data_IF_796000107899
#
_entry.id   IF_796000107899
#
_cell.length_a   1.000
_cell.length_b   1.000
_cell.length_c   1.000
_cell.angle_alpha   90.00
_cell.angle_beta   90.00
_cell.angle_gamma   90.00
#
_symmetry.space_group_name_H-M   'P 1'
#
loop_
_entity.id
_entity.type
_entity.pdbx_description
1 polymer ?
#
# COMPACT_ATOMS: atom_id res chain seq x y z
N UNK A 1 -0.27 -5.02 15.27
CA UNK A 1 -1.09 -6.63 16.04
C UNK A 1 -1.22 -6.94 14.38
N UNK A 2 -0.36 -8.24 14.54
CA UNK A 2 -1.10 -8.91 12.74
C UNK A 2 -2.11 -9.59 12.80
N UNK A 3 -2.94 -9.70 11.64
CA UNK A 3 -3.88 -10.26 11.53
C UNK A 3 -4.11 -11.44 11.22
N UNK A 4 -2.81 -12.21 11.36
CA UNK A 4 -2.73 -13.33 11.72
C UNK A 4 -2.65 -13.90 13.38
N UNK A 5 -2.99 -12.86 14.38
CA UNK A 5 -3.38 -13.05 15.76
C UNK A 5 -4.56 -13.03 15.53
N UNK A 6 -5.14 -12.29 14.85
CA UNK A 6 -7.06 -11.65 15.13
C UNK A 6 -7.55 -13.11 14.31
N UNK A 7 -7.50 -13.57 13.28
CA UNK A 7 -7.72 -14.85 12.64
C UNK A 7 -6.65 -16.25 13.21
N UNK A 8 -7.27 -16.75 14.40
CA UNK A 8 -6.16 -17.71 15.26
C UNK A 8 -6.80 -19.30 13.94
N UNK A 9 -5.76 -20.02 14.21
CA UNK A 9 -5.67 -21.45 13.89
C UNK A 9 -7.46 -22.24 14.30
N UNK A 10 -7.64 -22.13 15.42
CA UNK A 10 -9.20 -22.88 16.23
C UNK A 10 -10.17 -20.92 15.61
N UNK A 11 -10.21 -20.20 15.34
CA UNK A 11 -11.01 -19.68 14.82
C UNK A 11 -11.68 -19.80 13.14
N UNK A 12 -10.28 -19.66 12.56
CA UNK A 12 -10.62 -20.17 11.52
C UNK A 12 -10.94 -21.63 10.99
N UNK A 13 -10.72 -22.61 11.74
CA UNK A 13 -11.26 -23.96 11.47
C UNK A 13 -13.04 -23.65 11.99
N UNK A 14 -13.35 -23.26 13.47
CA UNK A 14 -14.09 -23.03 13.61
C UNK A 14 -15.63 -22.25 12.72
N UNK A 15 -14.97 -21.28 11.93
CA UNK A 15 -15.77 -20.46 10.97
C UNK A 15 -15.10 -20.70 9.58
N UNK A 16 -14.90 -21.81 9.09
CA UNK A 16 -14.36 -22.72 8.08
C UNK A 16 -13.64 -21.44 6.99
N UNK A 17 -12.59 -20.83 7.97
CA UNK A 17 -11.18 -20.07 6.91
C UNK A 17 -10.28 -20.52 6.90
N UNK A 18 -9.83 -21.95 7.14
CA UNK A 18 -8.67 -22.77 7.12
C UNK A 18 -8.23 -22.31 5.32
N UNK A 19 -8.79 -22.47 4.98
CA UNK A 19 -8.45 -22.45 3.38
C UNK A 19 -7.44 -21.46 2.91
N UNK A 20 -8.26 -19.91 3.37
CA UNK A 20 -7.91 -18.75 3.33
C UNK A 20 -7.14 -18.34 3.93
N UNK A 21 -7.18 -18.61 5.26
CA UNK A 21 -6.04 -18.34 6.27
C UNK A 21 -4.05 -19.17 5.86
N UNK A 22 -4.38 -19.91 5.38
CA UNK A 22 -3.31 -20.97 5.30
C UNK A 22 -2.31 -20.14 4.17
N UNK A 23 -3.02 -20.18 3.12
CA UNK A 23 -1.90 -19.34 1.88
C UNK A 23 -1.72 -17.75 2.30
N UNK A 24 -2.26 -16.84 3.22
CA UNK A 24 -2.45 -15.66 3.86
C UNK A 24 -0.82 -15.84 5.49
N UNK A 25 -1.18 -16.49 5.60
CA UNK A 25 0.16 -16.97 6.30
C UNK A 25 1.31 -16.87 6.09
N UNK A 26 1.16 -17.76 5.08
CA UNK A 26 2.42 -18.69 4.37
C UNK A 26 3.14 -17.56 3.41
N UNK A 27 2.00 -16.46 2.70
CA UNK A 27 2.76 -15.55 2.53
C UNK A 27 3.40 -14.10 3.16
N UNK A 28 2.49 -14.05 4.31
CA UNK A 28 3.27 -13.10 4.86
C UNK A 28 4.19 -13.39 5.64
N UNK A 29 4.40 -14.79 6.13
CA UNK A 29 5.96 -15.13 6.42
C UNK A 29 6.83 -14.88 5.88
N UNK A 30 6.45 -15.10 4.24
CA UNK A 30 7.77 -15.03 3.63
C UNK A 30 8.25 -13.07 3.35
N UNK A 31 7.00 -12.07 3.64
CA UNK A 31 7.17 -10.73 3.52
C UNK A 31 8.02 -10.86 4.53
N UNK A 32 8.34 -11.33 5.86
CA UNK A 32 8.14 -10.82 7.35
C UNK A 32 10.17 -11.32 7.06
N UNK A 33 10.32 -12.28 6.04
CA UNK A 33 11.49 -12.72 6.14
C UNK A 33 12.59 -11.80 5.14
N UNK A 34 11.87 -11.52 3.90
CA UNK A 34 12.15 -10.51 3.15
C UNK A 34 12.09 -8.86 3.90
N UNK A 35 10.99 -8.65 4.70
CA UNK A 35 11.32 -7.21 5.40
C UNK A 35 13.06 -7.28 5.94
N UNK A 36 13.01 -8.62 6.80
CA UNK A 36 14.18 -8.40 7.66
C UNK A 36 15.62 -8.99 6.69
N UNK A 37 15.56 -9.11 5.51
CA UNK A 37 16.37 -9.19 4.64
C UNK A 37 17.26 -7.64 3.72
N UNK A 38 16.30 -6.83 3.95
CA UNK A 38 16.07 -5.76 3.53
C UNK A 38 17.06 -4.73 4.74
N UNK A 39 17.02 -5.22 5.45
CA UNK A 39 17.86 -4.67 6.85
C UNK A 39 19.41 -4.24 6.26
N UNK A 40 20.00 -3.51 6.35
CA UNK A 40 21.70 -3.21 6.12
C UNK A 40 22.83 -3.96 6.51
N UNK A 41 23.56 -4.67 5.75
CA UNK A 41 24.62 -5.75 6.29
C UNK A 41 24.93 -5.11 8.01
N UNK A 42 25.04 -5.80 8.93
CA UNK A 42 25.68 -6.03 10.20
C UNK A 42 27.41 -5.53 9.60
N UNK A 43 27.80 -6.48 9.04
CA UNK A 43 29.08 -6.49 7.99
C UNK A 43 29.36 -5.29 7.57
N UNK A 44 28.74 -4.74 6.91
CA UNK A 44 29.04 -3.38 6.43
C UNK A 44 29.84 -2.47 6.87
N UNK A 45 29.24 -2.11 8.18
CA UNK A 45 30.60 -1.25 9.49
C UNK A 45 31.85 -1.99 9.69
N UNK A 46 31.83 -3.03 9.51
CA UNK A 46 33.28 -3.88 9.85
C UNK A 46 34.02 -3.59 8.33
N UNK A 47 33.64 -4.05 7.63
CA UNK A 47 34.07 -4.30 6.07
C UNK A 47 34.98 -2.30 6.26
N UNK A 48 33.90 -1.70 6.34
CA UNK A 48 34.72 -0.35 6.15
C UNK A 48 35.89 0.26 7.22
N UNK A 49 35.85 -0.17 8.22
CA UNK A 49 36.69 0.17 9.05
C UNK A 49 38.05 -0.96 8.90
N UNK A 50 38.06 -2.46 8.26
CA UNK A 50 39.06 -2.99 8.03
C UNK A 50 39.66 -2.39 6.50
N UNK A 51 38.97 -1.65 5.82
CA UNK A 51 39.38 -0.95 4.68
C UNK A 51 40.22 -0.21 4.87
N UNK A 52 39.61 1.03 5.58
CA UNK A 52 40.09 2.14 6.66
C UNK A 52 41.56 1.43 7.05
N UNK A 53 41.97 0.60 7.74
CA UNK A 53 43.04 0.06 8.47
C UNK A 53 44.18 -0.47 7.33
N UNK A 54 43.26 -1.34 7.09
CA UNK A 54 44.31 -1.72 5.09
C UNK A 54 44.86 -0.56 4.41
N UNK A 55 44.06 0.64 4.26
CA UNK A 55 44.32 1.92 3.87
C UNK A 55 45.41 2.57 4.00
N UNK A 56 45.41 2.27 5.85
CA UNK A 56 45.92 2.94 6.22
C UNK A 56 48.30 2.35 6.14
N UNK A 57 48.15 1.16 6.44
CA UNK A 57 48.71 0.34 6.08
C UNK A 57 49.51 0.27 4.62
N UNK A 58 48.74 0.55 3.43
CA UNK A 58 49.44 0.66 2.10
C UNK A 58 49.94 1.79 1.81
N UNK A 59 49.18 2.77 2.09
CA UNK A 59 49.87 4.59 1.86
C UNK A 59 51.40 4.48 3.30
N UNK A 60 50.96 3.89 4.45
CA UNK A 60 52.31 3.49 5.08
C UNK A 60 53.13 3.74 4.28
N UNK A 61 53.10 2.14 4.04
CA UNK A 61 54.33 1.43 2.93
C UNK A 61 54.31 2.26 2.11
N UNK A 62 53.74 3.20 0.79
CA UNK A 62 54.17 3.41 0.05
C UNK A 62 54.76 4.35 0.07
N UNK A 63 54.60 5.20 1.47
CA UNK A 63 55.22 6.72 1.94
C UNK A 63 56.47 6.01 2.04
N UNK A 64 56.35 5.60 2.95
CA UNK A 64 57.77 5.08 3.53
C UNK A 64 59.20 4.48 1.99
N UNK A 65 58.52 3.65 1.51
CA UNK A 65 59.48 3.42 0.32
C UNK A 65 59.77 4.35 -0.65
N UNK A 66 58.72 5.78 -0.65
CA UNK A 66 58.82 6.95 -1.57
C UNK A 66 59.74 7.68 -0.96
N UNK A 67 59.84 8.30 0.56
CA UNK A 67 60.57 9.16 1.21
C UNK A 67 62.43 8.15 1.66
N UNK A 68 62.14 6.96 1.21
CA UNK A 68 63.34 6.20 1.42
C UNK A 68 64.38 6.48 0.04
N UNK A 69 63.86 7.21 -1.42
CA UNK A 69 64.57 6.82 -1.93
C UNK A 69 64.84 8.42 -1.86
N UNK A 70 64.85 9.51 -0.89
CA UNK A 70 65.48 10.71 -0.60
C UNK A 70 66.42 10.93 0.73
N UNK A 71 66.37 9.42 1.46
CA UNK A 71 67.51 9.00 2.76
C UNK A 71 68.93 9.69 2.27
N UNK A 72 69.84 10.21 3.56
CA UNK A 72 71.08 10.15 3.21
C UNK A 72 72.49 8.56 2.90
N UNK A 73 71.46 7.93 4.04
CA UNK A 73 72.05 6.22 3.57
C UNK A 73 72.10 6.01 1.92
N UNK A 74 73.26 5.92 1.49
CA UNK A 74 73.22 5.16 0.30
C UNK A 74 72.33 3.61 0.01
N UNK A 75 72.93 2.73 1.33
CA UNK A 75 72.19 1.72 1.24
C UNK A 75 70.70 1.93 1.24
N UNK A 76 70.16 2.78 2.24
CA UNK A 76 68.77 2.88 2.40
C UNK A 76 68.23 3.72 0.85
N UNK A 77 68.53 4.33 0.61
CA UNK A 77 68.34 4.89 -0.80
C UNK A 77 68.25 3.92 -2.24
N UNK A 78 69.15 2.93 -2.08
CA UNK A 78 69.00 2.21 -2.99
C UNK A 78 68.40 0.85 -2.53
N UNK A 79 67.61 0.63 -1.25
CA UNK A 79 66.95 -0.85 -1.40
C UNK A 79 65.56 0.26 -1.74
N UNK A 80 65.35 1.17 -1.66
CA UNK A 80 64.18 2.22 -1.70
C UNK A 80 63.51 2.31 -3.03
N UNK A 81 64.52 2.72 -3.90
CA UNK A 81 64.65 2.92 -5.43
C UNK A 81 64.08 1.41 -5.74
N UNK A 82 65.17 0.43 -5.28
CA UNK A 82 64.69 -0.74 -5.78
C UNK A 82 62.78 -1.18 -5.20
N UNK A 83 62.73 -1.22 -4.53
CA UNK A 83 61.16 -1.10 -4.01
C UNK A 83 60.43 -0.26 -4.99
N UNK A 84 60.87 0.82 -5.01
CA UNK A 84 59.73 1.73 -5.52
C UNK A 84 59.52 1.42 -7.27
N UNK A 85 60.61 0.70 -7.83
CA UNK A 85 59.74 -0.09 -9.09
C UNK A 85 59.01 -1.01 -9.08
N UNK A 86 58.78 -1.86 -8.02
CA UNK A 86 57.97 -2.88 -7.82
C UNK A 86 56.60 -1.93 -7.37
N UNK A 87 56.48 -0.58 -6.80
CA UNK A 87 55.41 -0.18 -6.21
C UNK A 87 54.70 0.24 -7.07
N UNK A 88 56.07 0.85 -8.34
CA UNK A 88 54.90 1.27 -8.98
C UNK A 88 53.73 1.03 -10.21
N UNK A 89 53.55 -0.28 -10.19
CA UNK A 89 51.84 -0.30 -11.01
C UNK A 89 51.00 -0.55 -10.11
N UNK A 90 51.05 0.00 -8.45
CA UNK A 90 50.12 -0.45 -7.53
C UNK A 90 50.01 0.55 -7.12
N UNK A 91 51.03 2.11 -7.21
CA UNK A 91 50.62 3.22 -6.54
C UNK A 91 49.12 3.98 -6.36
N UNK A 92 48.46 3.26 -7.19
CA UNK A 92 47.14 4.24 -7.34
C UNK A 92 45.78 3.00 -6.66
N UNK A 93 46.35 1.80 -6.32
CA UNK A 93 45.70 0.71 -6.06
C UNK A 93 44.58 1.35 -4.52
N UNK A 94 44.38 1.94 -3.44
CA UNK A 94 44.11 2.59 -2.63
C UNK A 94 42.48 3.15 -3.41
N UNK A 95 42.67 3.69 -4.74
CA UNK A 95 41.41 4.46 -5.17
C UNK A 95 40.90 3.72 -6.27
N UNK A 96 40.58 2.31 -6.20
CA UNK A 96 40.40 1.31 -7.07
C UNK A 96 38.90 0.66 -5.90
N UNK A 97 38.24 0.18 -6.78
CA UNK A 97 37.56 -0.65 -6.14
C UNK A 97 37.67 -1.23 -4.54
N UNK A 98 36.71 -2.08 -4.26
CA UNK A 98 37.60 -2.44 -2.77
C UNK A 98 37.55 -4.00 -3.66
N UNK A 99 37.36 -4.94 -4.75
CA UNK A 99 37.67 -6.02 -5.52
C UNK A 99 39.14 -5.94 -5.96
N UNK A 100 38.98 -4.52 -6.68
CA UNK A 100 40.64 -4.22 -7.46
C UNK A 100 41.02 -3.87 -6.23
N UNK A 101 41.49 -2.97 -5.52
CA UNK A 101 42.32 -2.99 -4.47
C UNK A 101 42.23 -3.67 -3.99
N UNK A 102 42.12 -5.23 -3.66
CA UNK A 102 42.15 -6.42 -2.58
C UNK A 102 42.98 -7.02 -3.64
N UNK A 103 42.81 -7.45 -4.92
CA UNK A 103 43.76 -8.06 -6.08
C UNK A 103 44.77 -7.45 -6.20
N UNK A 104 44.89 -5.97 -6.11
CA UNK A 104 46.39 -5.47 -6.33
C UNK A 104 47.49 -5.50 -4.66
N UNK A 105 46.40 -5.03 -3.83
CA UNK A 105 47.49 -5.42 -2.73
C UNK A 105 47.91 -6.23 -2.81
N UNK A 106 46.91 -8.03 -2.82
CA UNK A 106 47.61 -9.37 -3.11
C UNK A 106 48.83 -9.62 -4.18
N UNK A 107 48.30 -8.81 -5.21
CA UNK A 107 49.95 -9.21 -5.98
C UNK A 107 51.17 -8.36 -5.98
N UNK A 108 50.85 -6.72 -4.89
CA UNK A 108 52.15 -6.68 -4.73
C UNK A 108 52.78 -7.23 -3.74
N UNK A 109 51.90 -7.79 -2.69
CA UNK A 109 52.69 -8.74 -1.66
C UNK A 109 53.40 -9.37 -2.19
N UNK A 110 52.76 -10.42 -2.87
CA UNK A 110 53.43 -11.52 -4.14
C UNK A 110 55.10 -11.02 -4.50
N UNK A 111 54.97 -9.86 -5.01
CA UNK A 111 56.03 -9.46 -5.88
C UNK A 111 57.04 -8.77 -4.80
N UNK A 112 57.00 -7.95 -3.66
CA UNK A 112 57.47 -7.99 -2.40
C UNK A 112 58.18 -9.15 -1.79
N UNK A 113 57.55 -10.07 -1.79
CA UNK A 113 58.01 -11.59 -1.24
C UNK A 113 58.75 -12.08 -2.13
N UNK A 114 59.12 -11.89 -3.19
CA UNK A 114 60.41 -12.21 -3.82
C UNK A 114 61.85 -12.10 -3.58
N UNK A 115 62.54 -13.00 -3.48
CA UNK A 115 63.95 -13.79 -2.80
C UNK A 115 64.60 -11.93 -2.91
N UNK A 116 64.71 -11.45 -3.82
CA UNK A 116 65.23 -10.58 -4.85
C UNK A 116 65.37 -8.58 -3.83
N UNK A 117 63.98 -9.10 -3.50
CA UNK A 117 63.35 -7.70 -2.33
C UNK A 117 63.36 -7.97 -0.85
N UNK A 118 64.17 -9.09 0.20
CA UNK A 118 64.08 -9.98 1.25
C UNK A 118 64.58 -8.59 2.06
N UNK A 119 66.22 -8.36 1.48
CA UNK A 119 67.30 -7.98 1.95
C UNK A 119 66.52 -6.03 2.00
N UNK A 120 66.01 -5.79 0.25
CA UNK A 120 65.94 -4.51 0.67
C UNK A 120 64.72 -3.76 1.73
N UNK A 121 64.12 -4.89 1.72
CA UNK A 121 62.39 -4.51 3.22
C UNK A 121 63.29 -4.88 4.23
N UNK A 122 64.20 -5.46 4.78
CA UNK A 122 64.81 -5.98 6.18
C UNK A 122 65.47 -4.13 6.15
N UNK A 123 66.38 -4.05 5.28
CA UNK A 123 67.42 -2.55 5.08
C UNK A 123 66.37 -1.22 5.56
N UNK A 124 65.35 -1.13 5.09
CA UNK A 124 64.09 -0.30 5.26
C UNK A 124 63.09 -0.66 6.30
N UNK A 125 63.32 -1.54 7.28
CA UNK A 125 62.50 -1.96 8.19
C UNK A 125 60.81 -2.35 7.91
N UNK A 126 60.49 -2.76 6.50
CA UNK A 126 59.31 -2.95 6.32
C UNK A 126 58.61 -4.42 6.06
N UNK A 127 59.62 -5.20 6.58
CA UNK A 127 59.39 -6.47 6.37
C UNK A 127 57.83 -6.74 7.13
N UNK A 128 58.29 -6.35 8.43
CA UNK A 128 56.65 -6.67 9.35
C UNK A 128 55.45 -5.43 8.85
N UNK A 129 55.45 -4.84 8.16
CA UNK A 129 54.68 -3.89 7.50
C UNK A 129 53.91 -4.41 6.50
N UNK A 130 54.71 -5.44 5.44
CA UNK A 130 54.74 -6.26 4.58
C UNK A 130 53.28 -7.16 5.14
N UNK A 131 53.92 -7.78 6.08
CA UNK A 131 53.59 -9.34 7.29
C UNK A 131 52.09 -8.43 7.71
N UNK A 132 51.55 -7.74 7.74
CA UNK A 132 50.45 -7.17 8.43
C UNK A 132 49.64 -6.59 7.61
N UNK A 133 50.10 -5.68 6.30
CA UNK A 133 49.12 -5.92 4.91
C UNK A 133 48.49 -6.86 4.89
N UNK A 134 49.29 -7.56 4.50
CA UNK A 134 48.89 -9.18 4.00
C UNK A 134 47.70 -9.71 4.93
N UNK A 135 48.10 -9.79 5.93
CA UNK A 135 47.02 -9.99 7.40
C UNK A 135 45.57 -9.46 7.35
N UNK A 136 45.52 -8.16 6.67
CA UNK A 136 44.29 -7.26 6.98
C UNK A 136 43.68 -7.50 5.38
N UNK A 137 44.28 -7.43 4.41
CA UNK A 137 43.87 -7.51 3.24
C UNK A 137 43.07 -9.38 3.22
N UNK A 138 43.39 -10.14 4.19
CA UNK A 138 43.10 -11.66 4.60
C UNK A 138 41.97 -11.78 4.92
N UNK A 139 41.88 -10.76 5.99
CA UNK A 139 40.76 -10.42 6.90
C UNK A 139 39.81 -9.46 6.32
N UNK A 140 39.96 -8.56 5.32
CA UNK A 140 39.27 -8.08 4.72
C UNK A 140 38.72 -9.04 3.52
N UNK A 141 39.52 -9.61 2.93
CA UNK A 141 38.74 -10.23 2.15
C UNK A 141 37.74 -11.51 2.54
N UNK A 142 37.77 -12.12 3.84
CA UNK A 142 36.83 -12.72 4.27
C UNK A 142 36.01 -12.60 5.08
N UNK A 143 36.03 -11.30 5.37
CA UNK A 143 34.30 -10.70 5.73
C UNK A 143 33.62 -10.25 4.44
N UNK A 144 34.63 -9.55 3.09
CA UNK A 144 33.88 -8.96 1.97
C UNK A 144 33.00 -10.36 1.14
N UNK A 145 34.06 -11.31 1.20
CA UNK A 145 33.23 -12.66 0.74
C UNK A 145 31.81 -13.18 1.71
N UNK A 146 32.14 -13.31 2.56
CA UNK A 146 30.76 -13.84 3.58
C UNK A 146 29.64 -13.17 3.16
N UNK A 147 29.57 -11.27 3.45
CA UNK A 147 28.76 -10.75 2.58
C UNK A 147 28.88 -10.71 1.76
N UNK A 148 29.39 -11.30 0.82
CA UNK A 148 28.69 -11.23 -0.92
C UNK A 148 28.27 -12.49 -0.64
N UNK A 149 28.28 -13.18 -0.39
CA UNK A 149 27.51 -15.18 -0.01
C UNK A 149 25.93 -14.65 0.67
N UNK A 150 26.28 -13.98 1.39
CA UNK A 150 25.17 -13.08 2.35
C UNK A 150 24.04 -12.88 1.37
N UNK A 151 24.87 -11.73 0.52
CA UNK A 151 23.92 -10.74 -0.46
C UNK A 151 23.19 -12.00 -1.67
N UNK A 152 24.30 -12.67 -2.06
CA UNK A 152 24.12 -14.11 -3.09
C UNK A 152 22.52 -14.40 -2.06
N UNK A 153 22.36 -15.13 -1.15
CA UNK A 153 21.78 -15.59 -0.56
C UNK A 153 20.51 -14.33 -0.15
N UNK A 154 20.33 -13.63 -0.27
CA UNK A 154 19.41 -12.84 0.00
C UNK A 154 18.60 -12.65 -1.25
N UNK A 155 19.42 -12.67 -2.42
CA UNK A 155 19.39 -11.54 -3.59
C UNK A 155 18.57 -12.80 -4.50
N UNK A 156 18.54 -14.36 -4.09
CA UNK A 156 17.63 -15.35 -4.74
C UNK A 156 16.07 -15.46 -4.17
N UNK A 157 16.18 -14.90 -2.90
CA UNK A 157 14.28 -14.62 -2.30
C UNK A 157 14.07 -13.90 -2.91
N UNK A 158 12.14 -13.89 -2.84
CA UNK A 158 11.46 -13.13 -3.01
C UNK A 158 11.21 -11.67 -2.84
N UNK A 159 11.12 -10.55 -3.15
CA UNK A 159 11.79 -9.22 -3.03
C UNK A 159 9.74 -8.15 -2.79
N UNK A 160 10.50 -7.33 -1.83
CA UNK A 160 9.30 -6.38 -1.38
C UNK A 160 8.13 -6.35 -2.37
N UNK A 161 8.80 -5.90 -3.70
CA UNK A 161 7.77 -6.12 -5.09
C UNK A 161 7.00 -7.09 -5.75
N UNK A 162 7.29 -7.94 -5.47
CA UNK A 162 6.54 -8.34 -5.98
C UNK A 162 5.90 -9.80 -4.84
N UNK A 163 6.33 -10.01 -3.34
CA UNK A 163 5.61 -10.00 -2.55
C UNK A 163 4.28 -9.52 -1.90
N UNK A 164 4.67 -8.20 -1.12
CA UNK A 164 3.46 -7.58 -1.09
C UNK A 164 2.31 -7.63 -1.98
N UNK A 165 2.04 -7.13 -3.43
CA UNK A 165 1.25 -7.81 -4.09
C UNK A 165 0.50 -8.84 -3.68
N UNK A 166 0.87 -10.09 -3.04
CA UNK A 166 0.91 -11.60 -3.25
C UNK A 166 -0.03 -11.87 -1.65
N UNK A 167 0.60 -11.02 -0.76
CA UNK A 167 0.24 -11.18 0.44
C UNK A 167 -1.18 -9.82 0.74
N UNK A 168 -1.17 -8.68 -0.03
CA UNK A 168 -2.54 -7.72 0.22
C UNK A 168 -3.21 -9.11 -0.81
N UNK A 169 -3.54 -9.58 -2.48
CA UNK A 169 -4.54 -10.47 -2.65
C UNK A 169 -5.09 -11.60 -1.77
N UNK A 170 -4.03 -12.26 -0.84
CA UNK A 170 -4.66 -13.42 0.22
C UNK A 170 -5.47 -13.00 1.49
N UNK A 171 -4.82 -11.33 1.67
CA UNK A 171 -5.52 -10.92 2.88
C UNK A 171 -7.21 -10.38 2.79
N UNK A 172 -6.70 -9.59 1.32
CA UNK A 172 -8.07 -9.45 0.77
C UNK A 172 -9.18 -10.95 1.05
N UNK A 173 -8.84 -11.79 0.06
CA UNK A 173 -9.52 -13.11 -0.05
C UNK A 173 -9.45 -13.61 1.36
N UNK A 174 -8.99 -13.45 2.40
CA UNK A 174 -9.22 -13.48 3.41
C UNK A 174 -10.23 -12.99 4.48
N UNK A 175 -10.36 -11.55 4.41
CA UNK A 175 -11.53 -10.49 4.81
C UNK A 175 -12.91 -10.85 3.71
N UNK A 176 -12.87 -10.86 2.37
CA UNK A 176 -14.12 -10.61 1.63
C UNK A 176 -14.15 -12.32 2.48
N UNK A 177 -14.31 -13.35 2.10
CA UNK A 177 -14.39 -14.48 2.61
C UNK A 177 -15.35 -14.39 4.45
N UNK A 178 -14.38 -13.73 5.17
CA UNK A 178 -15.37 -13.20 6.54
C UNK A 178 -16.66 -12.51 6.18
N UNK A 179 -16.63 -11.68 4.93
CA UNK A 179 -17.76 -10.91 5.00
C UNK A 179 -18.47 -11.82 4.76
N UNK A 180 -18.32 -12.27 3.71
CA UNK A 180 -19.18 -13.45 2.80
C UNK A 180 -19.76 -14.46 3.90
N UNK A 181 -19.46 -15.07 4.46
CA UNK A 181 -19.94 -15.81 5.95
C UNK A 181 -20.90 -15.19 6.84
N UNK A 182 -20.20 -13.88 7.09
CA UNK A 182 -21.04 -13.43 8.12
C UNK A 182 -22.44 -12.88 7.23
N UNK A 183 -22.80 -12.63 6.05
CA UNK A 183 -24.13 -11.97 4.73
C UNK A 183 -24.85 -13.89 4.98
N UNK A 184 -23.85 -14.39 4.72
CA UNK A 184 -24.83 -15.72 4.72
C UNK A 184 -25.07 -16.59 5.56
N UNK A 185 -24.49 -16.15 6.75
CA UNK A 185 -25.43 -16.22 8.16
C UNK A 185 -26.66 -15.66 8.20
N UNK A 186 -26.79 -14.23 7.70
CA UNK A 186 -28.08 -13.41 8.03
C UNK A 186 -29.08 -13.99 7.07
N UNK A 187 -28.78 -14.66 6.22
CA UNK A 187 -29.71 -15.02 5.27
C UNK A 187 -30.09 -16.29 4.84
N UNK A 188 -29.08 -17.03 5.72
CA UNK A 188 -29.76 -18.50 5.78
C UNK A 188 -29.75 -19.09 7.53
N UNK A 189 -28.85 -19.07 8.24
CA UNK A 189 -29.11 -19.84 9.21
C UNK A 189 -29.45 -18.96 10.58
N UNK A 190 -29.29 -17.49 10.35
CA UNK A 190 -29.37 -16.09 11.10
C UNK A 190 -29.00 -16.73 12.37
N UNK A 191 -27.51 -17.41 12.39
CA UNK A 191 -26.97 -17.94 13.77
C UNK A 191 -26.65 -16.56 14.68
N UNK A 192 -27.28 -15.88 16.10
CA UNK A 192 -26.65 -15.30 16.70
C UNK A 192 -25.00 -15.69 17.09
N UNK A 193 -25.09 -16.56 17.22
CA UNK A 193 -23.20 -16.85 17.97
C UNK A 193 -22.78 -16.94 16.90
N UNK A 194 -22.70 -16.57 15.34
CA UNK A 194 -21.87 -17.05 14.29
C UNK A 194 -21.96 -15.63 14.20
N UNK A 195 -23.14 -14.89 14.14
CA UNK A 195 -22.95 -12.90 13.95
C UNK A 195 -22.21 -12.49 14.72
N UNK A 196 -22.14 -12.69 15.78
CA UNK A 196 -21.49 -12.33 17.34
C UNK A 196 -19.91 -12.42 17.00
N UNK A 197 -19.31 -13.91 16.48
CA UNK A 197 -18.42 -14.37 16.57
C UNK A 197 -17.63 -13.27 15.32
N UNK A 198 -18.11 -13.41 13.82
CA UNK A 198 -17.89 -13.02 12.86
C UNK A 198 -17.74 -11.05 12.85
N UNK A 199 -18.82 -10.48 13.41
CA UNK A 199 -18.80 -9.22 13.84
C UNK A 199 -17.92 -8.56 14.51
N UNK A 200 -17.51 -9.08 15.84
CA UNK A 200 -16.57 -8.71 16.26
C UNK A 200 -15.23 -8.92 15.81
N UNK A 201 -14.99 -10.62 14.99
CA UNK A 201 -13.78 -10.16 14.07
C UNK A 201 -13.71 -9.07 12.86
N UNK A 202 -14.85 -8.75 12.32
CA UNK A 202 -14.77 -7.36 11.35
C UNK A 202 -14.18 -6.26 12.39
N UNK A 203 -14.85 -6.29 13.65
CA UNK A 203 -14.59 -5.17 14.42
C UNK A 203 -13.01 -4.95 14.60
N UNK A 204 -12.84 -5.96 14.83
CA UNK A 204 -11.66 -5.98 15.29
C UNK A 204 -10.68 -5.63 14.24
N UNK A 205 -10.39 -6.46 13.02
CA UNK A 205 -9.49 -6.29 11.94
C UNK A 205 -10.14 -4.56 11.49
N UNK A 206 -10.88 -4.03 11.52
CA UNK A 206 -11.04 -2.42 11.16
C UNK A 206 -10.23 -1.56 11.87
N UNK A 207 -10.55 -1.90 13.53
CA UNK A 207 -9.99 -1.06 13.93
C UNK A 207 -8.48 -1.17 14.20
N UNK A 208 -7.96 -2.80 13.70
CA UNK A 208 -6.47 -2.43 13.62
C UNK A 208 -5.72 -2.00 12.42
N UNK A 209 -6.90 -1.24 11.12
CA UNK A 209 -6.10 -0.73 9.96
C UNK A 209 -6.37 0.48 10.13
N UNK A 210 -7.34 0.86 11.13
CA UNK A 210 -7.50 2.59 11.68
C UNK A 210 -6.31 2.88 12.44
N UNK A 211 -5.68 2.06 13.48
CA UNK A 211 -4.46 2.18 14.11
C UNK A 211 -3.39 2.12 13.33
N UNK A 212 -3.16 1.38 12.17
CA UNK A 212 -2.28 1.33 11.32
C UNK A 212 -1.92 2.57 10.59
N UNK A 213 -3.14 2.97 10.48
CA UNK A 213 -3.24 4.20 9.56
C UNK A 213 -2.87 5.43 10.31
N UNK A 214 -3.30 5.66 11.24
CA UNK A 214 -2.89 6.47 12.40
C UNK A 214 -1.38 6.61 12.45
N UNK A 215 -0.63 5.09 12.70
CA UNK A 215 0.84 5.41 12.80
C UNK A 215 1.36 5.92 11.56
N UNK A 216 0.88 5.50 10.31
CA UNK A 216 1.74 5.88 9.32
C UNK A 216 1.25 6.92 8.99
N UNK A 217 0.27 7.92 9.00
CA UNK A 217 0.26 9.40 8.97
C UNK A 217 1.09 10.04 9.71
N UNK A 218 1.27 9.50 10.62
CA UNK A 218 2.06 10.08 11.94
C UNK A 218 3.54 10.16 11.99
N UNK A 219 3.74 9.37 10.75
CA UNK A 219 4.78 9.51 10.56
C UNK A 219 5.54 10.20 9.60
N UNK A 220 4.72 10.93 8.49
CA UNK A 220 5.11 11.60 7.43
C UNK A 220 5.61 10.58 6.04
N UNK A 221 5.09 9.88 6.16
CA UNK A 221 5.57 9.09 4.85
C UNK A 221 4.04 8.80 4.47
N UNK A 222 3.88 9.69 3.37
CA UNK A 222 2.71 10.17 2.63
C UNK A 222 1.83 9.20 2.11
N UNK A 223 2.16 7.48 2.28
CA UNK A 223 1.21 6.92 1.32
C UNK A 223 0.75 6.18 2.52
N UNK A 224 -0.95 7.00 2.43
CA UNK A 224 -1.96 6.57 2.97
C UNK A 224 -2.12 4.97 2.45
N UNK A 225 -2.01 4.06 3.42
CA UNK A 225 -2.82 2.73 3.00
C UNK A 225 -4.78 3.24 2.78
N UNK A 226 -4.74 3.02 1.48
CA UNK A 226 -6.52 3.07 1.60
C UNK A 226 -6.59 1.72 2.32
N UNK A 227 -7.38 2.28 3.52
CA UNK A 227 -8.69 1.19 3.86
C UNK A 227 -9.43 1.46 3.23
N UNK A 228 -10.14 0.02 3.04
CA UNK A 228 -11.20 0.38 2.21
C UNK A 228 -12.61 0.77 3.57
N UNK A 229 -12.60 2.06 3.66
CA UNK A 229 -13.86 2.95 4.33
C UNK A 229 -14.52 1.22 5.02
N UNK A 230 -14.85 1.00 5.94
CA UNK A 230 -16.23 0.70 6.66
C UNK A 230 -16.95 1.68 5.79
N UNK A 231 -17.87 1.66 5.02
CA UNK A 231 -18.59 2.55 4.19
C UNK A 231 -19.00 3.34 5.41
N UNK A 232 -18.48 4.71 5.16
CA UNK A 232 -19.41 5.93 5.76
C UNK A 232 -20.09 5.63 5.18
N UNK A 233 -21.31 5.80 5.58
CA UNK A 233 -22.50 5.58 4.87
C UNK A 233 -22.91 6.31 3.88
N UNK A 234 -22.58 6.18 2.37
CA UNK A 234 -22.13 7.22 1.19
C UNK A 234 -23.55 7.72 2.04
N UNK A 235 -23.58 9.38 1.80
CA UNK A 235 -24.45 10.07 1.86
C UNK A 235 -25.58 9.56 1.17
N UNK A 236 -26.78 8.92 1.03
CA UNK A 236 -27.44 8.18 0.67
C UNK A 236 -27.64 8.93 -0.62
N UNK A 237 -27.38 8.24 -1.95
CA UNK A 237 -27.38 9.15 -3.34
C UNK A 237 -28.85 9.15 -3.38
N UNK A 238 -29.34 10.70 -3.71
CA UNK A 238 -30.56 10.98 -3.49
C UNK A 238 -31.23 10.41 -5.07
N UNK A 239 -32.35 9.57 -4.30
CA UNK A 239 -32.69 8.16 -5.32
C UNK A 239 -34.70 8.02 -4.99
N UNK A 240 -35.24 8.27 -5.89
CA UNK A 240 -36.61 8.04 -5.89
C UNK A 240 -36.79 6.39 -5.78
N UNK A 241 -37.31 6.04 -4.78
CA UNK A 241 -36.90 4.50 -4.47
C UNK A 241 -38.36 3.62 -4.44
N UNK A 242 -39.88 5.07 -4.66
CA UNK A 242 -41.02 4.46 -5.08
C UNK A 242 -42.17 5.63 -5.42
N UNK A 243 -43.06 5.08 -6.24
CA UNK A 243 -44.05 6.34 -6.59
C UNK A 243 -45.24 5.57 -6.76
N UNK A 244 -46.44 6.15 -6.06
CA UNK A 244 -47.46 5.07 -5.81
C UNK A 244 -48.70 5.79 -5.55
N UNK A 245 -49.94 5.39 -5.50
CA UNK A 245 -51.36 6.34 -5.57
C UNK A 245 -51.61 5.49 -3.84
N UNK A 246 -51.74 6.42 -3.19
CA UNK A 246 -51.99 6.24 -1.57
C UNK A 246 -53.40 5.77 -1.53
N UNK A 247 -54.15 6.15 -2.20
CA UNK A 247 -55.76 5.67 -2.42
C UNK A 247 -56.45 4.65 -3.07
N UNK A 248 -57.02 3.42 -3.19
CA UNK A 248 -57.51 3.08 -4.08
C UNK A 248 -56.56 2.39 -5.38
N UNK A 249 -54.90 2.46 -4.98
CA UNK A 249 -54.10 1.94 -5.55
C UNK A 249 -54.31 0.19 -5.76
N UNK A 250 -53.41 0.05 -6.86
CA UNK A 250 -53.36 -1.81 -7.32
C UNK A 250 -52.09 -2.18 -6.19
N UNK A 251 -51.73 -2.79 -5.07
CA UNK A 251 -50.89 -3.26 -4.68
C UNK A 251 -49.09 -4.45 -5.18
N UNK A 252 -50.11 -4.89 -5.85
CA UNK A 252 -49.46 -5.64 -7.16
C UNK A 252 -48.77 -5.13 -8.25
N UNK A 253 -49.47 -3.52 -8.44
CA UNK A 253 -49.00 -2.57 -9.83
C UNK A 253 -48.73 -1.57 -9.14
N UNK A 254 -47.62 -0.78 -8.13
CA UNK A 254 -47.57 0.07 -7.39
C UNK A 254 -47.42 1.69 -8.16
N UNK A 255 -46.62 1.43 -9.73
CA UNK A 255 -46.41 2.33 -10.48
C UNK A 255 -47.78 2.92 -11.52
N UNK A 256 -49.26 2.17 -11.00
CA UNK A 256 -50.48 2.10 -11.85
C UNK A 256 -51.04 3.56 -10.72
N UNK A 257 -50.89 4.81 -11.24
CA UNK A 257 -51.87 5.87 -10.93
C UNK A 257 -52.55 5.71 -11.53
N UNK A 258 -53.78 6.57 -11.29
CA UNK A 258 -55.14 7.41 -11.90
C UNK A 258 -54.58 8.91 -11.47
N UNK A 259 -55.51 9.45 -12.51
CA UNK A 259 -55.73 10.73 -12.42
C UNK A 259 -56.72 11.48 -11.53
N UNK A 260 -56.11 12.36 -11.00
CA UNK A 260 -57.01 13.01 -10.15
C UNK A 260 -56.77 12.32 -8.51
N UNK A 261 -56.16 11.25 -8.53
CA UNK A 261 -55.90 10.38 -7.24
C UNK A 261 -54.71 11.06 -6.25
N UNK A 262 -54.82 10.79 -4.99
CA UNK A 262 -53.67 11.13 -4.56
C UNK A 262 -52.35 10.25 -4.78
N UNK A 263 -51.12 10.65 -5.05
CA UNK A 263 -49.91 9.69 -5.31
C UNK A 263 -48.58 10.48 -4.05
N UNK A 264 -47.64 9.57 -3.85
CA UNK A 264 -46.70 9.14 -3.54
C UNK A 264 -45.44 8.63 -4.21
N UNK A 265 -44.82 10.07 -3.46
CA UNK A 265 -43.26 9.72 -4.04
C UNK A 265 -42.25 9.40 -2.94
N UNK A 266 -41.37 8.77 -2.43
CA UNK A 266 -40.35 8.33 -1.92
C UNK A 266 -39.33 8.15 -2.11
N UNK A 267 -38.44 9.02 -1.80
CA UNK A 267 -36.43 8.88 -1.44
C UNK A 267 -35.60 8.66 -0.70
N UNK A 268 -34.99 8.70 -1.06
CA UNK A 268 -33.47 8.35 -0.01
C UNK A 268 -32.69 9.89 -0.21
N UNK A 269 -31.54 9.77 0.64
CA UNK A 269 -30.84 11.10 0.25
C UNK A 269 -31.29 12.07 1.17
N UNK A 270 -32.65 12.42 2.25
CA UNK A 270 -32.24 13.17 2.90
C UNK A 270 -33.42 14.38 2.40
N UNK A 271 -33.13 15.25 1.52
CA UNK A 271 -33.48 16.06 1.12
C UNK A 271 -35.12 17.14 1.45
N UNK A 272 -35.24 18.50 1.18
CA UNK A 272 -36.82 18.42 1.12
C UNK A 272 -37.11 19.21 0.21
N UNK A 273 -38.01 18.92 -0.38
CA UNK A 273 -38.56 19.36 -1.93
C UNK A 273 -38.97 20.99 -1.74
N UNK A 274 -37.98 21.81 -2.20
CA UNK A 274 -38.39 23.47 -2.27
C UNK A 274 -37.22 24.22 -3.17
N UNK A 275 -38.33 25.51 -3.79
CA UNK A 275 -37.61 26.22 -5.07
C UNK A 275 -36.91 26.26 -5.07
N UNK A 276 -36.33 27.56 -6.05
CA UNK A 276 -35.31 28.02 -5.48
C UNK A 276 -35.30 29.45 -4.51
N UNK A 277 -36.37 30.02 -4.58
CA UNK A 277 -36.68 30.53 -3.34
C UNK A 277 -36.11 30.18 -2.02
N UNK A 278 -36.88 29.11 -1.43
CA UNK A 278 -37.14 28.26 -0.55
C UNK A 278 -38.28 28.79 0.14
N UNK A 279 -39.16 29.51 -0.18
CA UNK A 279 -40.48 29.50 0.10
C UNK A 279 -41.49 28.47 -0.42
N UNK A 280 -41.54 27.56 -1.68
CA UNK A 280 -42.29 26.94 -2.13
C UNK A 280 -41.83 25.64 -2.33
N UNK A 281 -42.87 24.56 -2.90
CA UNK A 281 -42.26 23.01 -3.38
C UNK A 281 -41.35 23.46 -4.47
N UNK A 282 -40.19 22.54 -4.65
CA UNK A 282 -39.65 22.17 -5.69
C UNK A 282 -40.48 21.28 -7.20
N UNK A 283 -40.10 21.00 -8.23
CA UNK A 283 -40.47 20.71 -9.03
C UNK A 283 -40.60 18.88 -9.52
N UNK A 284 -42.24 18.78 -9.25
CA UNK A 284 -42.19 17.14 -9.97
C UNK A 284 -42.48 17.23 -11.17
N UNK A 285 -41.90 16.46 -12.40
CA UNK A 285 -41.97 16.85 -13.81
C UNK A 285 -42.13 15.31 -13.96
N UNK A 286 -43.19 15.40 -14.83
CA UNK A 286 -43.56 14.21 -15.39
C UNK A 286 -43.38 14.01 -16.97
N UNK A 287 -42.79 13.70 -17.72
CA UNK A 287 -41.85 13.13 -19.06
C UNK A 287 -42.73 12.12 -19.57
N UNK A 288 -43.71 12.36 -20.86
CA UNK A 288 -44.07 11.55 -21.86
C UNK A 288 -43.08 11.16 -22.57
N UNK A 289 -43.39 10.22 -23.84
CA UNK A 289 -42.59 10.11 -25.40
C UNK A 289 -42.78 11.25 -26.07
N UNK A 290 -43.39 12.46 -25.92
CA UNK A 290 -43.37 13.54 -26.91
C UNK A 290 -42.91 14.74 -26.85
N UNK A 291 -41.69 14.40 -26.32
CA UNK A 291 -40.61 15.36 -26.19
C UNK A 291 -40.77 16.68 -24.77
N UNK A 292 -42.16 16.70 -24.47
CA UNK A 292 -42.89 17.68 -23.76
C UNK A 292 -42.70 17.51 -21.93
N UNK A 293 -42.07 18.59 -20.82
CA UNK A 293 -42.06 17.78 -19.81
C UNK A 293 -43.36 18.95 -19.32
N UNK A 294 -44.32 17.96 -17.92
CA UNK A 294 -45.22 18.86 -17.93
C UNK A 294 -44.85 18.34 -15.80
N UNK A 295 -45.38 19.56 -15.48
CA UNK A 295 -44.42 19.69 -14.03
C UNK A 295 -45.96 20.00 -13.16
N UNK A 296 -46.31 19.03 -12.13
CA UNK A 296 -47.29 18.86 -11.04
C UNK A 296 -47.26 20.25 -10.59
N UNK A 297 -48.92 21.04 -10.71
CA UNK A 297 -48.72 22.85 -10.25
C UNK A 297 -48.38 22.52 -8.49
N UNK A 298 -47.95 23.92 -7.93
CA UNK A 298 -47.68 23.53 -6.58
C UNK A 298 -48.90 23.15 -6.41
N UNK A 299 -49.90 23.88 -5.78
CA UNK A 299 -51.55 23.67 -5.51
C UNK A 299 -51.79 22.33 -5.29
N UNK A 300 -51.07 21.38 -6.03
CA UNK A 300 -51.09 19.83 -5.64
C UNK A 300 -50.15 19.01 -5.11
N UNK A 301 -49.13 19.98 -4.50
CA UNK A 301 -48.33 19.53 -3.44
C UNK A 301 -49.15 19.19 -1.99
N UNK A 302 -49.41 18.84 -1.92
CA UNK A 302 -49.95 18.67 -0.21
C UNK A 302 -49.00 18.63 0.82
N UNK A 303 -48.14 17.24 0.35
CA UNK A 303 -47.69 16.91 1.52
C UNK A 303 -46.21 16.65 1.48
N UNK A 304 -45.27 17.41 2.29
CA UNK A 304 -43.38 17.24 1.90
C UNK A 304 -42.58 16.93 3.08
N UNK A 305 -41.70 16.15 3.21
CA UNK A 305 -40.72 15.19 4.44
C UNK A 305 -39.72 15.13 3.52
N UNK A 306 -38.29 14.88 4.31
CA UNK A 306 -37.39 14.80 3.53
C UNK A 306 -36.80 13.87 3.54
N UNK A 307 -37.99 12.97 3.35
CA UNK A 307 -37.99 11.44 2.67
C UNK A 307 -39.16 11.14 1.94
N UNK A 308 -40.49 11.94 1.29
CA UNK A 308 -41.33 11.72 0.35
C UNK A 308 -42.30 13.02 0.34
N UNK A 309 -42.73 12.81 -0.89
CA UNK A 309 -44.04 14.13 -0.94
C UNK A 309 -44.86 13.40 -1.31
N UNK A 310 -46.61 14.11 -1.01
CA UNK A 310 -47.59 13.60 -1.64
C UNK A 310 -48.33 14.81 -2.21
N UNK A 311 -49.18 14.52 -3.68
CA UNK A 311 -49.35 15.34 -4.83
C UNK A 311 -50.25 14.89 -5.04
N UNK A 312 -51.59 15.69 -5.77
CA UNK A 312 -52.72 14.78 -6.73
C UNK A 312 -51.69 14.93 -7.76
N UNK A 313 -52.32 13.77 -8.89
CA UNK A 313 -51.87 13.24 -10.32
C UNK A 313 -52.64 14.01 -10.89
N UNK A 314 -52.46 14.94 -12.11
CA UNK A 314 -52.53 15.96 -12.62
C UNK A 314 -53.41 15.50 -13.50
N UNK A 315 -54.28 15.93 -13.81
CA UNK A 315 -56.01 15.64 -14.64
C UNK A 315 -55.90 15.72 -16.15
N UNK A 316 -55.17 16.83 -16.46
CA UNK A 316 -55.20 17.05 -17.98
C UNK A 316 -53.97 16.09 -18.98
N UNK A 317 -53.06 15.10 -18.37
CA UNK A 317 -52.08 14.82 -18.67
C UNK A 317 -53.10 13.38 -19.54
N UNK A 318 -52.29 12.44 -20.36
CA UNK A 318 -53.20 11.65 -21.29
C UNK A 318 -52.91 10.43 -20.66
N UNK A 319 -53.62 9.32 -21.22
CA UNK A 319 -52.87 8.23 -20.19
C UNK A 319 -51.85 7.56 -21.10
N UNK A 320 -51.13 6.97 -20.39
CA UNK A 320 -49.52 6.27 -21.11
C UNK A 320 -48.54 6.39 -19.90
N UNK A 321 -47.32 6.03 -20.48
CA UNK A 321 -46.35 5.89 -19.69
C UNK A 321 -45.21 7.24 -19.22
N UNK A 322 -45.35 7.45 -17.75
CA UNK A 322 -44.29 8.57 -18.07
C UNK A 322 -43.52 8.32 -17.05
N UNK A 323 -41.82 8.66 -17.59
CA UNK A 323 -40.88 9.06 -16.24
C UNK A 323 -41.10 10.03 -15.67
N UNK A 324 -40.47 10.41 -14.17
CA UNK A 324 -41.01 11.02 -13.32
C UNK A 324 -39.36 11.64 -12.86
N UNK A 325 -38.92 13.09 -13.05
CA UNK A 325 -38.35 13.48 -11.89
C UNK A 325 -38.67 14.77 -11.31
N UNK A 326 -37.55 14.56 -10.11
CA UNK A 326 -37.82 15.98 -8.98
C UNK A 326 -36.50 16.32 -9.47
N UNK A 327 -36.82 18.21 -8.97
CA UNK A 327 -36.12 19.24 -9.24
C UNK A 327 -35.80 20.06 -8.04
N UNK A 328 -35.29 20.22 -7.31
CA UNK A 328 -35.42 20.90 -5.96
C UNK A 328 -34.02 21.71 -5.40
N UNK A 329 -34.18 22.50 -4.80
CA UNK A 329 -33.17 23.51 -4.13
C UNK A 329 -32.57 23.72 -2.56
N UNK A 330 -32.44 22.17 -1.96
CA UNK A 330 -32.26 22.11 -0.64
C UNK A 330 -31.08 22.36 -0.54
N UNK A 331 -30.30 23.37 0.48
CA UNK A 331 -28.86 23.76 0.11
C UNK A 331 -28.23 24.65 -0.86
N UNK A 332 -29.31 25.24 -1.40
CA UNK A 332 -29.05 26.47 -2.54
C UNK A 332 -28.56 25.86 -3.72
N UNK A 333 -28.33 24.76 -4.09
CA UNK A 333 -27.72 24.65 -5.28
C UNK A 333 -28.84 23.19 -6.12
N UNK A 334 -29.06 23.45 -7.23
CA UNK A 334 -30.28 22.77 -7.64
C UNK A 334 -29.77 20.63 -7.35
N UNK A 335 -30.32 20.25 -6.87
CA UNK A 335 -30.32 18.77 -7.13
C UNK A 335 -32.08 18.04 -7.61
N UNK A 336 -31.37 17.06 -9.12
CA UNK A 336 -32.35 16.35 -10.01
C UNK A 336 -32.48 15.05 -9.44
N UNK A 337 -33.50 14.24 -9.42
CA UNK A 337 -33.06 13.04 -9.02
C UNK A 337 -34.55 12.55 -10.41
N UNK A 338 -33.87 11.37 -10.63
CA UNK A 338 -34.82 10.63 -11.89
C UNK A 338 -35.34 9.35 -11.33
N UNK A 339 -36.52 8.75 -11.34
CA UNK A 339 -37.43 7.38 -11.03
C UNK A 339 -36.87 6.50 -11.78
N UNK A 340 -36.10 5.69 -11.60
CA UNK A 340 -35.86 4.79 -12.71
C UNK A 340 -36.85 3.68 -13.51
N UNK A 341 -37.84 3.66 -13.04
CA UNK A 341 -39.17 3.02 -13.42
C UNK A 341 -40.10 3.92 -13.82
N UNK A 342 -41.13 4.03 -15.16
CA UNK A 342 -42.07 4.46 -15.92
C UNK A 342 -43.14 4.22 -14.69
N UNK A 343 -44.08 5.16 -14.33
CA UNK A 343 -45.43 4.80 -13.85
C UNK A 343 -46.12 5.19 -15.26
N UNK A 344 -47.53 4.28 -14.82
CA UNK A 344 -48.50 4.68 -16.05
C UNK A 344 -49.74 5.10 -15.43
N UNK A 345 -49.74 6.16 -15.94
CA UNK A 345 -51.18 6.78 -15.95
C UNK A 345 -52.25 6.89 -16.43
N UNK A 346 -53.15 5.91 -15.24
CA UNK A 346 -54.82 5.62 -15.30
C UNK A 346 -55.75 6.53 -16.10
N UNK A 347 -56.79 6.18 -16.36
CA UNK A 347 -57.85 7.45 -16.22
C UNK A 347 -58.68 7.39 -15.00
#
# INVERSE_FOLDING_TARGET
>A
MKVTRIVTEELAEAQHLTAQRTPYVAKYLIEDEVYKTNVGYASTKSISEKNKERSKIFLYLKTEIENGTRLRSADKQAAAELLSFVLKPYRSADRKSYMEYTSEVYSLIQDLKREEYTEPLATLGLTEIVTELETVNNEFQTLFDARSGEKHSRKVKVNMKTIRPEVDAAYHELVTTINVLYYANELTEKSDEVRTTLGKLIDTINSYIIELNDAITHRGDGSKVDIPDDPEPKPEEAAITAVYQVEEGNPDKPNEIKKGKRARIEWTGGFELVNETGDGPGDIILRSNTDWDDTVPAENILERSNKYCEFIMTEYLTEGDYTIRIETYDGGSPLVVEYPQTIKLLM
#
